data_IF_665012879924
#
_entry.id   IF_665012879924
#
_cell.length_a   1.000
_cell.length_b   1.000
_cell.length_c   1.000
_cell.angle_alpha   90.00
_cell.angle_beta   90.00
_cell.angle_gamma   90.00
#
_symmetry.space_group_name_H-M   'P 1'
#
loop_
_entity.id
_entity.type
_entity.pdbx_description
1 polymer ?
#
# COMPACT_ATOMS: atom_id res chain seq x y z
N UNK A 1 22.55 -4.75 18.64
CA UNK A 1 24.06 -4.67 17.82
C UNK A 1 23.26 -4.10 16.25
N UNK A 2 24.18 -3.13 15.67
CA UNK A 2 24.13 -2.70 14.67
C UNK A 2 24.75 -3.68 13.45
N UNK A 3 23.98 -4.27 12.60
CA UNK A 3 24.36 -5.70 11.85
C UNK A 3 24.42 -5.44 10.53
N UNK A 4 25.30 -5.85 9.53
CA UNK A 4 25.65 -5.49 8.05
C UNK A 4 24.20 -5.45 7.18
N UNK A 5 23.61 -5.64 7.96
CA UNK A 5 22.24 -5.84 6.75
C UNK A 5 21.28 -4.49 7.03
N UNK A 6 21.71 -3.87 8.44
CA UNK A 6 21.34 -2.69 8.84
C UNK A 6 22.33 -1.34 7.51
N UNK A 7 23.64 -1.90 7.64
CA UNK A 7 24.12 -0.91 6.50
C UNK A 7 23.73 -0.93 5.44
N UNK A 8 23.15 -2.56 4.77
CA UNK A 8 22.57 -2.39 3.31
C UNK A 8 21.12 -1.71 3.06
N UNK A 9 20.29 -1.70 4.09
CA UNK A 9 19.13 -0.96 4.32
C UNK A 9 19.33 0.86 4.16
N UNK A 10 20.51 1.04 4.36
CA UNK A 10 20.83 2.63 3.97
C UNK A 10 21.25 3.16 2.48
N UNK A 11 21.55 2.20 2.36
CA UNK A 11 22.14 1.85 0.50
C UNK A 11 20.85 1.80 -0.36
N UNK A 12 19.89 0.66 0.37
CA UNK A 12 18.42 1.18 0.02
C UNK A 12 17.65 2.25 -0.01
N UNK A 13 17.70 3.01 0.90
CA UNK A 13 17.60 4.71 1.08
C UNK A 13 17.95 5.39 -0.17
N UNK A 14 19.10 5.45 -0.16
CA UNK A 14 19.85 6.26 -1.19
C UNK A 14 19.54 5.70 -1.96
N UNK A 15 19.75 4.30 -2.91
CA UNK A 15 19.52 3.67 -4.24
C UNK A 15 18.25 4.21 -4.52
N UNK A 16 16.85 4.50 -3.72
CA UNK A 16 15.69 4.70 -4.45
C UNK A 16 15.36 6.37 -4.26
N UNK A 17 16.37 7.40 -3.62
CA UNK A 17 16.64 8.55 -3.90
C UNK A 17 17.43 8.85 -5.14
N UNK A 18 18.66 8.15 -5.37
CA UNK A 18 19.07 8.12 -6.17
C UNK A 18 18.91 7.98 -7.62
N UNK A 19 17.88 6.88 -8.16
CA UNK A 19 17.02 6.38 -8.92
C UNK A 19 16.04 7.27 -9.24
N UNK A 20 15.22 7.85 -8.36
CA UNK A 20 14.27 9.25 -8.53
C UNK A 20 14.80 10.22 -9.00
N UNK A 21 16.12 11.10 -8.09
CA UNK A 21 16.74 11.93 -8.58
C UNK A 21 17.40 11.89 -9.82
N UNK A 22 18.10 10.46 -10.64
CA UNK A 22 17.92 10.75 -12.34
C UNK A 22 17.13 10.68 -13.12
N UNK A 23 15.79 10.53 -12.62
CA UNK A 23 14.91 10.29 -13.46
C UNK A 23 13.98 11.84 -13.34
N UNK A 24 14.56 12.71 -12.19
CA UNK A 24 14.10 14.00 -11.89
C UNK A 24 13.77 14.42 -13.76
N UNK A 25 12.80 16.14 -13.74
CA UNK A 25 12.40 16.78 -14.44
C UNK A 25 13.56 17.80 -14.04
N UNK A 26 14.14 18.14 -12.74
CA UNK A 26 14.90 19.10 -12.86
C UNK A 26 16.03 18.71 -11.41
N UNK A 27 17.01 18.12 -11.75
CA UNK A 27 17.95 17.64 -10.98
C UNK A 27 18.74 18.70 -10.29
N UNK A 28 18.78 19.70 -10.52
CA UNK A 28 19.77 20.79 -9.73
C UNK A 28 18.84 20.82 -8.61
N UNK A 29 17.56 21.27 -8.73
CA UNK A 29 16.56 21.81 -7.92
C UNK A 29 16.19 20.19 -6.71
N UNK A 30 16.79 19.80 -6.17
CA UNK A 30 17.40 18.57 -4.78
C UNK A 30 16.93 19.07 -3.55
N UNK A 31 15.32 18.76 -2.90
CA UNK A 31 15.04 19.07 -2.01
C UNK A 31 16.03 18.50 -0.56
N UNK A 32 16.75 18.75 0.09
CA UNK A 32 17.79 18.56 1.13
C UNK A 32 17.01 18.00 2.31
N UNK A 33 16.46 19.40 2.39
CA UNK A 33 15.66 19.49 3.41
C UNK A 33 14.32 18.23 3.94
N UNK A 34 13.76 18.25 3.09
CA UNK A 34 12.64 17.48 2.72
C UNK A 34 13.27 15.78 2.69
N UNK A 35 14.39 16.04 1.96
CA UNK A 35 14.81 14.65 1.71
C UNK A 35 15.44 13.58 3.53
N UNK A 36 16.03 14.63 4.24
CA UNK A 36 16.19 14.55 5.67
C UNK A 36 14.92 14.32 6.53
N UNK A 37 14.43 15.36 6.25
CA UNK A 37 13.29 15.36 6.98
C UNK A 37 12.07 14.56 7.03
N UNK A 38 11.93 14.06 5.69
CA UNK A 38 10.70 12.71 5.44
C UNK A 38 11.64 11.25 6.06
N UNK A 39 12.83 11.20 6.14
CA UNK A 39 13.27 9.93 6.35
C UNK A 39 13.65 9.76 7.62
N UNK A 40 13.33 10.83 8.73
CA UNK A 40 13.73 11.20 10.04
C UNK A 40 12.43 10.77 10.27
N UNK A 41 11.20 11.68 9.57
CA UNK A 41 9.92 11.38 10.33
C UNK A 41 9.83 9.92 9.85
N UNK A 42 9.38 9.10 9.28
CA UNK A 42 9.72 7.85 8.59
C UNK A 42 10.38 6.91 9.76
N UNK A 43 11.50 7.12 10.12
CA UNK A 43 12.11 6.54 11.64
C UNK A 43 11.74 7.31 12.81
N UNK A 44 11.14 8.10 13.38
CA UNK A 44 10.52 8.74 14.27
C UNK A 44 9.41 7.94 14.27
N UNK A 45 8.27 7.93 13.44
CA UNK A 45 7.27 7.18 13.76
C UNK A 45 7.56 6.02 13.76
N UNK A 46 8.47 5.12 13.11
CA UNK A 46 8.25 3.81 13.46
C UNK A 46 9.14 3.68 14.86
N UNK A 47 9.39 3.86 15.17
CA UNK A 47 10.60 4.23 16.99
C UNK A 47 8.99 4.77 17.85
N UNK A 48 8.45 5.59 17.41
CA UNK A 48 7.45 5.82 18.36
C UNK A 48 6.13 5.12 18.34
N UNK A 49 5.52 4.49 17.11
CA UNK A 49 4.42 3.29 17.04
C UNK A 49 5.43 1.89 17.94
N UNK A 50 6.79 1.57 17.47
CA UNK A 50 6.65 0.06 18.38
C UNK A 50 7.88 0.33 19.48
N UNK A 51 8.38 1.37 19.84
CA UNK A 51 9.01 1.63 20.61
C UNK A 51 8.45 2.05 22.26
N UNK A 52 7.66 3.45 22.04
CA UNK A 52 6.74 3.84 22.92
C UNK A 52 5.35 2.48 23.34
N UNK A 53 5.85 2.53 24.73
CA UNK A 53 4.47 1.85 25.58
C UNK A 53 3.39 1.64 24.96
N UNK A 54 2.67 3.32 25.40
CA UNK A 54 1.60 3.83 25.01
C UNK A 54 0.74 3.29 22.91
N UNK A 55 1.96 3.65 22.51
CA UNK A 55 1.46 4.04 21.37
C UNK A 55 1.58 2.11 20.86
N UNK A 56 2.49 1.41 21.53
CA UNK A 56 2.08 -0.29 20.96
C UNK A 56 0.65 -0.21 21.68
N UNK A 57 0.36 0.08 22.98
CA UNK A 57 -1.03 -0.18 23.48
C UNK A 57 -1.86 0.06 21.65
N UNK A 58 -2.12 0.86 21.39
CA UNK A 58 -3.06 1.71 20.58
C UNK A 58 -2.92 1.16 18.93
N UNK A 59 -1.66 0.02 18.90
CA UNK A 59 -1.50 -0.05 17.71
C UNK A 59 -2.32 -2.03 18.15
N UNK A 60 -1.57 -2.31 19.32
CA UNK A 60 -2.56 -3.57 19.56
C UNK A 60 -4.14 -3.39 19.91
N UNK A 61 -4.58 -2.38 20.09
CA UNK A 61 -6.08 -2.40 20.29
C UNK A 61 -6.58 -2.06 18.85
N UNK A 62 -5.83 -1.76 18.23
CA UNK A 62 -5.84 -1.57 16.60
C UNK A 62 -6.08 -2.69 16.13
N UNK A 63 -4.94 -3.52 16.24
CA UNK A 63 -5.03 -5.50 15.69
C UNK A 63 -6.26 -5.85 16.66
N UNK A 64 -6.50 -6.14 17.55
CA UNK A 64 -7.89 -6.89 18.38
C UNK A 64 -8.87 -6.31 17.34
N UNK A 65 -9.12 -4.91 17.09
CA UNK A 65 -9.80 -4.13 16.20
C UNK A 65 -10.12 -5.16 14.91
N UNK A 66 -9.04 -5.15 14.62
CA UNK A 66 -9.38 -6.04 13.17
C UNK A 66 -9.54 -6.84 13.16
N UNK A 67 -9.07 -7.86 14.23
CA UNK A 67 -9.55 -9.57 14.36
C UNK A 67 -11.11 -9.77 14.74
N UNK A 68 -11.52 -8.49 15.74
CA UNK A 68 -13.04 -8.66 15.96
C UNK A 68 -13.96 -8.26 14.86
N UNK A 69 -13.58 -6.92 13.98
CA UNK A 69 -13.78 -7.05 12.72
C UNK A 69 -14.44 -8.27 11.67
N UNK A 70 -12.89 -8.89 11.68
CA UNK A 70 -12.73 -10.14 10.83
C UNK A 70 -13.79 -11.35 10.86
N UNK A 71 -13.76 -11.57 12.59
CA UNK A 71 -14.29 -12.34 12.78
C UNK A 71 -15.92 -11.88 12.83
N UNK A 72 -16.16 -10.75 12.92
CA UNK A 72 -18.15 -10.56 13.11
C UNK A 72 -18.47 -10.56 11.68
N UNK A 73 -16.91 -9.98 10.57
CA UNK A 73 -17.41 -10.52 8.90
C UNK A 73 -17.70 -11.61 9.14
N UNK A 74 -16.93 -12.74 9.40
CA UNK A 74 -17.00 -13.84 9.15
C UNK A 74 -18.33 -14.47 9.31
N UNK A 75 -19.37 -14.00 10.14
CA UNK A 75 -20.75 -14.59 10.94
C UNK A 75 -21.57 -13.98 9.58
N UNK A 76 -21.39 -13.15 9.11
CA UNK A 76 -22.52 -12.36 8.02
C UNK A 76 -22.12 -13.09 6.87
N UNK A 77 -20.59 -13.49 6.49
CA UNK A 77 -20.05 -14.30 5.53
C UNK A 77 -20.39 -15.56 5.44
N UNK A 78 -20.42 -16.47 6.60
CA UNK A 78 -21.07 -17.39 6.80
C UNK A 78 -22.33 -18.05 5.99
N UNK A 79 -23.14 -16.93 6.92
CA UNK A 79 -24.93 -16.54 6.92
C UNK A 79 -25.07 -16.77 5.14
N UNK A 80 -24.52 -15.77 4.38
CA UNK A 80 -25.22 -15.50 2.94
C UNK A 80 -23.92 -16.75 1.83
N UNK A 81 -23.16 -17.96 2.34
CA UNK A 81 -21.95 -18.39 1.60
C UNK A 81 -21.59 -19.80 2.18
N UNK A 82 -22.34 -19.84 3.47
CA UNK A 82 -22.51 -21.00 4.37
C UNK A 82 -20.59 -21.70 4.24
N UNK A 83 -20.73 -23.14 3.77
CA UNK A 83 -19.75 -23.89 4.27
C UNK A 83 -18.29 -23.23 2.99
N UNK A 84 -19.02 -22.72 2.08
CA UNK A 84 -18.01 -21.76 1.17
C UNK A 84 -16.82 -20.49 1.82
N UNK A 85 -17.68 -20.20 2.73
CA UNK A 85 -17.42 -19.08 3.45
C UNK A 85 -16.36 -19.65 5.25
N UNK A 86 -16.03 -21.06 5.38
CA UNK A 86 -16.00 -22.53 6.55
C UNK A 86 -16.51 -22.31 7.01
N UNK A 87 -18.00 -22.28 7.03
CA UNK A 87 -19.30 -22.44 8.42
C UNK A 87 -18.59 -24.12 7.90
N UNK A 88 -20.19 -24.60 8.60
CA UNK A 88 -20.15 -26.02 8.89
C UNK A 88 -20.40 -26.69 7.53
N UNK A 89 -19.33 -27.82 6.96
CA UNK A 89 -19.51 -28.54 5.82
C UNK A 89 -20.59 -29.77 5.75
N UNK A 90 -20.75 -30.07 4.72
CA UNK A 90 -22.39 -31.00 5.11
C UNK A 90 -22.20 -32.24 4.46
N UNK A 91 -20.68 -32.22 4.68
CA UNK A 91 -19.66 -33.66 4.21
C UNK A 91 -18.23 -34.12 5.05
N UNK A 92 -18.03 -35.34 4.93
CA UNK A 92 -16.64 -35.41 5.30
C UNK A 92 -15.43 -34.62 4.84
N UNK A 93 -14.74 -33.94 5.43
CA UNK A 93 -13.56 -33.57 5.16
C UNK A 93 -12.33 -34.15 5.36
N UNK A 94 -11.60 -34.73 3.99
CA UNK A 94 -10.16 -35.45 3.83
C UNK A 94 -9.41 -34.26 3.80
N UNK A 95 -9.30 -33.20 3.34
CA UNK A 95 -8.67 -32.07 2.98
C UNK A 95 -9.48 -31.19 3.45
N UNK A 96 -8.67 -30.45 4.27
CA UNK A 96 -8.85 -28.98 4.99
C UNK A 96 -8.56 -28.02 4.39
N UNK A 97 -7.36 -27.94 3.98
CA UNK A 97 -6.55 -27.02 3.21
C UNK A 97 -7.55 -26.60 1.94
N UNK A 98 -8.23 -27.48 1.25
CA UNK A 98 -8.93 -27.46 0.08
C UNK A 98 -9.96 -26.96 0.25
N UNK A 99 -10.61 -26.04 1.22
CA UNK A 99 -11.76 -25.76 1.40
C UNK A 99 -11.65 -24.23 1.92
N UNK A 100 -10.44 -23.88 1.23
CA UNK A 100 -9.59 -22.38 1.45
C UNK A 100 -10.30 -21.55 -0.04
N UNK A 101 -11.28 -21.13 0.03
CA UNK A 101 -11.60 -20.72 -0.85
C UNK A 101 -11.59 -18.87 -0.96
N UNK A 102 -10.74 -18.28 -1.20
CA UNK A 102 -9.75 -17.27 -1.39
C UNK A 102 -11.18 -16.04 -1.04
N UNK A 103 -12.05 -16.16 -2.54
CA UNK A 103 -13.31 -15.58 -2.88
C UNK A 103 -13.96 -15.08 -1.89
N UNK A 104 -14.41 -16.06 -0.99
CA UNK A 104 -15.57 -16.10 0.34
C UNK A 104 -15.09 -16.36 2.18
N UNK A 105 -13.82 -16.42 1.32
CA UNK A 105 -12.95 -16.03 2.98
C UNK A 105 -12.49 -14.89 3.37
N UNK A 106 -11.77 -14.06 2.23
CA UNK A 106 -10.97 -13.00 2.33
C UNK A 106 -11.65 -11.58 2.08
N UNK A 107 -12.20 -12.04 0.59
CA UNK A 107 -12.71 -10.40 -0.43
C UNK A 107 -13.68 -9.78 0.57
N UNK A 108 -15.13 -10.62 1.49
CA UNK A 108 -16.12 -10.29 1.60
C UNK A 108 -15.85 -9.04 2.68
N UNK A 109 -14.99 -9.05 3.78
CA UNK A 109 -14.33 -8.51 4.95
C UNK A 109 -13.63 -7.04 4.18
N UNK A 110 -13.75 -7.09 3.16
CA UNK A 110 -13.65 -5.24 2.18
C UNK A 110 -15.16 -4.89 2.22
N UNK A 111 -15.84 -5.25 2.07
CA UNK A 111 -17.61 -5.00 2.18
C UNK A 111 -18.00 -4.09 3.59
N UNK A 112 -17.65 -4.92 4.39
CA UNK A 112 -17.90 -4.39 6.12
C UNK A 112 -16.73 -3.58 6.00
N UNK A 113 -15.62 -3.27 5.78
CA UNK A 113 -14.79 -2.09 6.33
C UNK A 113 -15.41 -0.99 5.14
N UNK A 114 -15.27 -1.17 4.26
CA UNK A 114 -15.92 0.18 3.20
C UNK A 114 -17.01 0.40 3.93
N UNK A 115 -18.22 -0.38 4.40
CA UNK A 115 -19.59 0.46 5.03
C UNK A 115 -18.91 1.20 6.45
N UNK A 116 -17.84 0.52 7.24
CA UNK A 116 -17.45 1.31 8.12
C UNK A 116 -16.82 2.23 8.18
N UNK A 117 -16.05 2.30 6.92
CA UNK A 117 -15.42 3.60 7.08
C UNK A 117 -16.24 4.40 6.18
N UNK A 118 -17.08 4.32 5.52
CA UNK A 118 -18.31 5.44 4.97
C UNK A 118 -18.83 6.20 5.96
N UNK A 119 -19.25 4.80 7.44
CA UNK A 119 -20.06 5.14 8.18
C UNK A 119 -19.47 6.48 9.16
N UNK A 120 -17.55 5.99 9.61
CA UNK A 120 -16.82 6.52 10.45
C UNK A 120 -16.74 8.01 9.83
N UNK A 121 -16.59 8.48 8.52
CA UNK A 121 -16.50 9.38 7.69
C UNK A 121 -18.12 10.19 7.89
N UNK A 122 -19.23 10.09 7.32
CA UNK A 122 -20.62 10.46 7.89
C UNK A 122 -20.29 10.86 9.58
N UNK A 123 -19.68 10.47 10.12
CA UNK A 123 -19.97 10.49 12.08
C UNK A 123 -18.80 11.71 11.74
N UNK A 124 -18.12 11.73 11.02
CA UNK A 124 -16.85 12.86 10.93
C UNK A 124 -15.48 12.40 12.25
N UNK A 125 -15.57 11.04 12.31
CA UNK A 125 -14.74 10.54 13.16
C UNK A 125 -13.42 10.09 12.15
N UNK A 126 -13.28 9.86 10.78
CA UNK A 126 -12.61 9.57 10.20
C UNK A 126 -12.17 11.31 9.54
N UNK A 127 -12.89 12.00 9.50
CA UNK A 127 -12.64 13.44 8.92
C UNK A 127 -11.54 14.20 9.90
N UNK A 128 -11.96 13.77 11.34
CA UNK A 128 -11.07 14.61 12.30
C UNK A 128 -9.58 13.86 12.34
N UNK A 129 -9.34 12.87 12.38
CA UNK A 129 -8.02 11.73 12.16
C UNK A 129 -7.11 12.11 10.59
N UNK A 130 -8.09 12.37 9.90
CA UNK A 130 -7.44 13.14 9.09
C UNK A 130 -6.89 14.39 8.77
N UNK A 131 -7.35 15.09 8.95
CA UNK A 131 -7.57 16.62 9.51
C UNK A 131 -5.82 16.67 10.55
N UNK A 132 -6.17 15.56 11.61
CA UNK A 132 -4.62 15.92 12.54
C UNK A 132 -3.45 15.48 11.43
N UNK A 133 -3.60 14.39 10.82
CA UNK A 133 -2.93 13.79 9.85
C UNK A 133 -2.08 14.97 9.01
N UNK A 134 -3.46 15.59 8.43
CA UNK A 134 -3.16 17.22 7.68
C UNK A 134 -1.93 17.73 7.91
N UNK A 135 -2.50 18.44 9.36
CA UNK A 135 -1.68 19.27 9.50
C UNK A 135 0.05 18.74 10.42
N UNK A 136 -0.13 17.63 10.37
CA UNK A 136 1.33 17.13 10.53
C UNK A 136 2.14 17.23 9.29
N UNK A 137 2.03 16.64 8.32
CA UNK A 137 1.94 16.56 6.66
C UNK A 137 2.67 18.26 6.37
N UNK A 138 1.60 19.04 6.81
CA UNK A 138 1.95 20.30 6.49
C UNK A 138 2.89 21.25 7.39
N UNK A 139 3.25 20.66 8.59
CA UNK A 139 4.04 21.20 9.44
C UNK A 139 5.37 20.59 8.93
N UNK A 140 5.43 19.04 8.48
CA UNK A 140 6.83 18.57 8.75
C UNK A 140 7.38 18.23 7.29
N UNK A 141 6.02 17.88 6.19
CA UNK A 141 6.38 18.21 4.84
C UNK A 141 6.81 19.54 4.17
N UNK A 142 6.03 20.73 4.23
CA UNK A 142 5.76 21.40 3.50
C UNK A 142 4.44 21.60 2.75
N UNK A 143 3.86 20.55 2.78
CA UNK A 143 2.66 20.34 1.99
C UNK A 143 1.30 21.56 2.87
N UNK A 144 0.61 22.47 1.70
CA UNK A 144 -0.47 23.08 2.17
C UNK A 144 -1.49 23.20 1.56
N UNK A 145 -2.91 23.32 2.70
CA UNK A 145 -3.96 23.16 2.19
C UNK A 145 -4.48 21.76 1.52
N UNK A 146 -5.21 21.80 0.54
CA UNK A 146 -6.23 20.65 0.06
C UNK A 146 -4.77 19.53 -0.18
N UNK A 147 -3.74 19.43 -1.06
CA UNK A 147 -2.32 18.60 -0.91
C UNK A 147 -2.50 17.72 -0.14
N UNK A 148 -2.61 18.55 0.84
CA UNK A 148 -2.52 18.21 2.71
C UNK A 148 -3.53 16.87 2.87
N UNK A 149 -4.54 17.51 2.95
CA UNK A 149 -5.74 16.73 3.16
C UNK A 149 -5.76 15.91 2.76
N UNK A 150 -5.80 15.80 1.24
CA UNK A 150 -5.88 14.36 0.15
C UNK A 150 -4.58 13.70 0.83
N UNK A 151 -3.68 13.81 1.27
CA UNK A 151 -2.18 13.04 1.16
C UNK A 151 -2.65 12.16 2.12
N UNK A 152 -3.35 13.21 3.23
CA UNK A 152 -3.79 12.87 4.91
C UNK A 152 -4.92 11.64 4.70
N UNK A 153 -5.85 11.71 3.95
CA UNK A 153 -6.81 10.92 3.40
C UNK A 153 -6.65 9.67 2.72
N UNK A 154 -5.74 9.90 1.81
CA UNK A 154 -5.40 8.76 1.09
C UNK A 154 -4.35 7.69 1.92
N UNK A 155 -4.00 8.21 3.15
CA UNK A 155 -3.28 7.01 3.75
C UNK A 155 -4.30 6.00 4.66
N UNK A 156 -5.66 6.26 4.82
CA UNK A 156 -6.94 5.52 5.47
C UNK A 156 -7.88 5.39 3.97
N UNK A 157 -8.14 6.00 3.28
CA UNK A 157 -9.17 5.68 1.87
C UNK A 157 -8.60 5.21 0.68
N UNK A 158 -7.68 5.47 0.15
CA UNK A 158 -6.80 4.94 -0.76
C UNK A 158 -6.96 5.94 -1.93
N UNK A 159 -6.07 5.59 -3.28
CA UNK A 159 -5.97 6.42 -3.99
C UNK A 159 -6.61 7.28 -4.98
N UNK A 160 -8.05 6.98 -4.83
CA UNK A 160 -8.99 7.68 -5.49
C UNK A 160 -9.79 8.24 -4.60
N UNK A 161 -9.69 7.84 -3.54
CA UNK A 161 -10.80 8.10 -2.55
C UNK A 161 -10.41 9.22 -1.79
N UNK A 162 -8.78 9.04 -1.76
CA UNK A 162 -8.20 10.28 -0.73
C UNK A 162 -8.70 11.60 -1.76
N UNK A 163 -8.53 11.85 -2.92
CA UNK A 163 -8.20 13.08 -3.85
C UNK A 163 -9.82 13.44 -4.20
N UNK A 164 -11.22 12.81 -3.97
CA UNK A 164 -12.50 12.93 -3.87
C UNK A 164 -13.23 14.42 -2.64
N UNK A 165 -11.96 14.16 -1.65
CA UNK A 165 -11.98 15.32 -0.29
C UNK A 165 -11.85 16.67 -1.09
N UNK A 166 -10.78 16.77 -2.02
CA UNK A 166 -10.46 18.18 -2.66
C UNK A 166 -11.42 18.12 -4.04
N UNK A 167 -12.20 17.58 -4.24
CA UNK A 167 -12.50 17.64 -5.78
C UNK A 167 -12.66 19.27 -6.55
N UNK A 168 -13.33 19.83 -5.61
CA UNK A 168 -13.42 21.40 -5.87
C UNK A 168 -11.68 21.66 -6.34
N UNK A 169 -10.89 21.23 -5.68
CA UNK A 169 -9.86 21.96 -5.75
C UNK A 169 -8.86 21.34 -7.01
N UNK A 170 -8.68 20.60 -7.21
CA UNK A 170 -8.14 19.18 -8.28
C UNK A 170 -7.74 20.13 -9.60
N UNK A 171 -8.84 20.74 -10.15
CA UNK A 171 -8.58 21.59 -11.47
C UNK A 171 -7.39 22.83 -10.99
N UNK A 172 -7.42 23.04 -9.59
CA UNK A 172 -6.61 24.38 -9.59
C UNK A 172 -5.21 24.28 -9.07
N UNK A 173 -5.42 22.53 -8.94
CA UNK A 173 -4.08 22.13 -8.14
C UNK A 173 -3.06 22.12 -9.67
N UNK A 174 -1.60 22.66 -8.77
CA UNK A 174 -0.69 22.56 -9.72
C UNK A 174 -0.01 21.51 -10.51
N UNK A 175 0.87 21.32 -11.51
CA UNK A 175 1.23 20.15 -12.12
C UNK A 175 1.99 19.16 -11.29
N UNK A 176 3.15 19.45 -9.91
CA UNK A 176 3.67 19.08 -9.29
C UNK A 176 2.76 18.49 -7.96
N UNK A 177 1.70 18.97 -7.67
CA UNK A 177 0.93 18.60 -6.29
C UNK A 177 -0.36 17.83 -6.71
N UNK A 178 -0.77 17.89 -8.04
CA UNK A 178 -1.22 16.45 -8.83
C UNK A 178 -0.73 15.35 -8.88
N UNK A 179 0.55 15.38 -9.02
CA UNK A 179 1.76 13.86 -9.55
C UNK A 179 1.84 13.50 -7.85
N UNK A 180 2.12 14.35 -7.22
CA UNK A 180 2.16 14.39 -5.63
C UNK A 180 1.25 13.09 -5.06
N UNK A 181 0.00 13.79 -5.67
CA UNK A 181 -1.65 12.70 -5.16
C UNK A 181 -1.60 11.41 -5.40
N UNK A 182 -0.86 11.42 -7.13
CA UNK A 182 -0.67 10.16 -7.37
C UNK A 182 0.70 9.33 -7.24
N UNK A 183 1.66 9.66 -7.00
CA UNK A 183 2.55 8.85 -6.18
C UNK A 183 1.99 8.71 -4.32
N UNK A 184 1.76 9.40 -4.21
CA UNK A 184 0.85 8.69 -2.69
C UNK A 184 -0.40 8.30 -2.43
N UNK A 185 -0.89 7.90 -3.56
CA UNK A 185 -1.91 7.33 -3.70
C UNK A 185 -1.27 5.49 -4.20
N UNK A 186 -0.17 5.71 -5.15
CA UNK A 186 0.31 4.71 -5.29
C UNK A 186 1.31 4.11 -3.95
N UNK A 187 1.55 5.34 -3.26
CA UNK A 187 2.63 4.52 -2.17
C UNK A 187 1.50 3.55 -0.93
N UNK A 188 0.47 4.19 -0.64
CA UNK A 188 -0.19 3.56 0.08
C UNK A 188 -0.98 2.56 -0.20
N UNK A 189 -1.77 2.31 0.66
CA UNK A 189 -3.23 1.05 1.08
C UNK A 189 -4.38 1.97 1.62
N UNK A 190 -5.57 1.76 1.37
CA UNK A 190 -6.75 1.67 1.62
C UNK A 190 -7.04 0.92 3.35
N UNK A 191 -7.78 1.41 3.76
CA UNK A 191 -8.12 1.00 5.17
C UNK A 191 -8.75 -0.53 5.28
N UNK A 192 -9.46 -0.69 4.18
CA UNK A 192 -10.27 -1.73 3.57
C UNK A 192 -9.05 -2.64 3.34
N UNK A 193 -8.27 -2.84 2.73
CA UNK A 193 -7.10 -3.56 1.87
C UNK A 193 -6.39 -3.73 2.97
N UNK A 194 -5.53 -3.07 4.21
CA UNK A 194 -4.87 -3.33 5.14
C UNK A 194 -5.19 -4.13 6.19
N UNK A 195 -7.28 -4.50 6.33
CA UNK A 195 -7.63 -5.34 7.21
C UNK A 195 -7.50 -6.49 6.04
N UNK A 196 -7.66 -6.74 5.12
CA UNK A 196 -6.87 -8.06 4.00
C UNK A 196 -6.27 -8.43 4.06
N UNK A 197 -5.07 -7.26 4.07
CA UNK A 197 -3.62 -7.45 4.34
C UNK A 197 -3.04 -8.47 5.63
N UNK A 198 -3.91 -7.70 6.48
CA UNK A 198 -3.51 -8.17 7.84
C UNK A 198 -3.87 -9.76 8.27
N UNK A 199 -5.18 -10.19 7.42
CA UNK A 199 -6.11 -11.19 7.88
C UNK A 199 -5.13 -12.59 6.77
N UNK A 200 -4.92 -11.97 6.09
CA UNK A 200 -4.00 -13.18 5.03
C UNK A 200 -2.40 -13.65 5.25
N UNK A 201 -1.83 -12.67 6.31
CA UNK A 201 -0.51 -12.36 7.20
C UNK A 201 -0.51 -13.14 8.11
N UNK A 202 -1.98 -12.91 8.72
CA UNK A 202 -2.31 -14.10 10.27
C UNK A 202 -1.46 -15.59 10.24
N UNK A 203 -0.86 -15.51 11.37
CA UNK A 203 -0.17 -16.82 11.34
C UNK A 203 1.39 -17.31 10.91
N UNK A 204 1.47 -15.93 9.84
CA UNK A 204 3.09 -15.74 9.28
C UNK A 204 3.78 -14.62 9.87
N UNK A 205 2.89 -14.01 9.85
CA UNK A 205 3.65 -12.49 10.97
C UNK A 205 2.93 -12.03 12.16
N UNK A 206 3.56 -12.07 13.31
CA UNK A 206 3.01 -11.26 14.35
C UNK A 206 2.40 -9.95 14.41
N UNK A 207 1.35 -9.44 14.70
CA UNK A 207 1.00 -8.25 14.68
C UNK A 207 1.05 -7.52 13.58
N UNK A 208 0.63 -8.50 12.27
CA UNK A 208 0.07 -8.16 11.21
C UNK A 208 -0.54 -6.96 10.92
N UNK A 209 -1.76 -6.30 11.66
CA UNK A 209 -2.49 -5.34 11.32
C UNK A 209 -1.51 -4.43 12.11
N UNK A 210 -0.32 -4.12 12.68
CA UNK A 210 0.51 -3.03 13.44
C UNK A 210 0.95 -2.87 12.32
N UNK A 211 1.59 -3.90 11.65
CA UNK A 211 2.83 -3.57 10.41
C UNK A 211 2.53 -3.30 8.99
N UNK A 212 1.12 -3.22 9.19
CA UNK A 212 0.50 -2.93 7.53
C UNK A 212 -0.35 -1.52 7.62
N UNK A 213 -0.49 -1.43 8.82
CA UNK A 213 -1.00 0.12 9.37
C UNK A 213 0.06 1.13 9.05
N UNK A 214 1.20 0.63 10.37
CA UNK A 214 2.21 1.14 10.19
C UNK A 214 2.69 1.61 8.85
N UNK A 215 3.04 0.36 8.17
CA UNK A 215 3.58 0.42 6.22
C UNK A 215 3.04 1.52 5.62
N UNK A 216 1.41 1.97 5.66
CA UNK A 216 0.90 2.63 5.18
C UNK A 216 1.46 4.29 5.47
N UNK A 217 1.31 4.26 6.59
CA UNK A 217 1.19 5.46 7.22
C UNK A 217 2.48 6.15 7.35
N UNK A 218 3.54 5.27 7.42
CA UNK A 218 5.27 5.74 6.65
C UNK A 218 5.29 6.18 5.51
N UNK A 219 4.59 5.64 4.57
CA UNK A 219 4.72 5.83 2.83
C UNK A 219 4.19 6.66 2.39
N UNK A 220 3.56 7.11 3.59
CA UNK A 220 3.43 8.70 2.69
C UNK A 220 4.29 10.16 2.68
N UNK A 221 5.07 10.17 3.66
CA UNK A 221 6.05 10.84 4.00
C UNK A 221 7.62 10.57 2.70
N UNK A 222 7.82 9.09 2.60
CA UNK A 222 8.08 8.67 1.47
C UNK A 222 7.83 8.73 -0.17
N UNK A 223 6.39 8.89 -0.08
CA UNK A 223 5.78 9.39 -1.49
C UNK A 223 5.87 10.58 -1.38
N UNK A 224 5.99 11.87 -0.64
CA UNK A 224 5.91 13.42 -0.68
C UNK A 224 7.34 13.71 -0.73
N UNK A 225 8.49 12.74 -0.36
CA UNK A 225 9.80 13.11 -0.92
C UNK A 225 10.19 12.44 -2.21
N UNK A 226 9.41 11.44 -2.92
CA UNK A 226 10.17 11.00 -4.18
C UNK A 226 8.89 12.14 -5.20
N UNK A 227 8.10 12.45 -5.18
CA UNK A 227 7.49 12.73 -5.79
C UNK A 227 7.97 14.19 -5.84
N UNK A 228 8.50 14.45 -4.73
CA UNK A 228 9.14 16.31 -5.31
C UNK A 228 10.30 15.85 -5.43
N UNK A 229 11.02 15.16 -5.36
CA UNK A 229 12.61 14.93 -6.21
C UNK A 229 11.92 14.46 -7.84
N UNK A 230 11.21 14.06 -8.13
CA UNK A 230 11.00 13.47 -9.58
C UNK A 230 10.04 15.04 -10.09
N UNK A 231 9.13 15.61 -9.86
CA UNK A 231 8.64 16.48 -10.12
C UNK A 231 8.48 18.10 -9.06
N UNK A 232 9.86 18.80 -8.84
CA UNK A 232 10.14 19.76 -8.05
C UNK A 232 8.86 20.66 -8.07
N UNK A 233 8.88 21.43 -7.11
CA UNK A 233 8.10 21.96 -6.90
C UNK A 233 7.76 23.35 -7.89
N UNK A 234 7.13 24.23 -8.18
CA UNK A 234 6.74 25.05 -9.04
C UNK A 234 6.55 26.19 -7.80
N UNK A 235 7.11 27.16 -7.48
CA UNK A 235 6.92 27.68 -6.50
C UNK A 235 5.82 29.52 -6.81
N UNK A 236 5.85 29.50 -8.05
CA UNK A 236 4.91 30.26 -7.98
C UNK A 236 3.36 30.02 -8.74
N UNK A 237 2.97 28.72 -9.25
CA UNK A 237 2.30 27.94 -9.07
C UNK A 237 1.02 27.57 -7.69
N UNK A 238 1.94 27.50 -7.02
CA UNK A 238 1.74 26.62 -5.59
C UNK A 238 0.76 27.86 -4.62
N UNK A 239 -0.44 28.50 -5.45
CA UNK A 239 -0.77 29.69 -4.69
C UNK A 239 -1.84 29.10 -4.41
N UNK A 240 -1.99 27.92 -3.48
CA UNK A 240 -3.69 27.19 -3.09
C UNK A 240 -4.46 28.22 -2.82
N UNK A 241 -5.35 28.20 -3.14
CA UNK A 241 -6.74 28.93 -2.90
C UNK A 241 -7.02 28.82 -1.73
N UNK A 242 -7.07 30.16 -0.35
CA UNK A 242 -7.43 29.72 0.84
C UNK A 242 -9.26 29.65 1.11
N UNK A 243 -9.44 28.04 0.91
CA UNK A 243 -10.90 28.71 0.83
C UNK A 243 -11.43 27.09 2.61
N UNK A 244 -12.45 27.60 2.57
CA UNK A 244 -12.91 26.59 3.84
C UNK A 244 -12.96 25.16 2.96
N UNK A 245 -11.95 24.10 3.65
CA UNK A 245 -12.17 22.74 3.24
C UNK A 245 -12.90 22.11 3.68
N UNK A 246 -14.50 22.55 2.95
CA UNK A 246 -15.96 21.75 3.58
C UNK A 246 -15.70 20.61 2.82
N UNK A 247 -16.07 19.40 3.15
CA UNK A 247 -16.49 18.33 1.79
C UNK A 247 -18.01 18.77 2.36
N UNK A 248 -18.73 19.03 0.97
CA UNK A 248 -19.99 18.64 1.11
C UNK A 248 -20.48 17.44 1.70
N UNK A 249 -21.80 17.79 2.70
CA UNK A 249 -22.25 15.88 2.83
C UNK A 249 -22.05 15.10 1.76
N UNK A 250 -21.24 14.22 2.25
CA UNK A 250 -21.22 13.05 1.12
C UNK A 250 -22.25 11.77 1.11
N UNK A 251 -22.73 11.91 2.32
CA UNK A 251 -23.98 11.06 2.55
C UNK A 251 -24.88 12.11 3.47
N UNK A 252 -26.39 11.25 3.43
CA UNK A 252 -27.43 11.87 3.72
C UNK A 252 -27.86 11.28 5.44
N UNK A 253 -27.29 9.92 5.50
CA UNK A 253 -27.94 9.60 6.80
C UNK A 253 -26.96 8.06 6.75
N UNK A 254 -26.97 7.73 8.21
CA UNK A 254 -25.83 6.85 8.62
C UNK A 254 -26.32 5.36 7.60
N UNK A 255 -27.23 5.03 7.35
CA UNK A 255 -27.66 4.23 6.45
C UNK A 255 -27.33 4.05 4.79
N UNK A 256 -27.75 5.47 4.41
CA UNK A 256 -26.83 5.92 3.29
C UNK A 256 -25.46 5.45 3.23
N UNK A 257 -24.98 6.10 4.20
CA UNK A 257 -23.11 5.74 4.40
C UNK A 257 -23.11 3.79 4.50
N UNK A 258 -23.73 3.69 4.96
CA UNK A 258 -23.76 2.22 5.06
C UNK A 258 -24.00 1.11 3.94
N UNK A 259 -25.39 1.98 3.00
CA UNK A 259 -25.44 1.57 1.67
C UNK A 259 -24.37 1.52 0.56
N UNK A 260 -23.78 2.82 0.72
CA UNK A 260 -23.25 3.15 -0.68
C UNK A 260 -21.43 2.60 0.01
N UNK A 261 -21.25 2.24 0.96
CA UNK A 261 -20.27 1.85 1.42
C UNK A 261 -19.67 0.49 1.21
N UNK A 262 -21.21 -0.25 1.24
CA UNK A 262 -21.26 -1.27 0.97
C UNK A 262 -21.11 -2.09 -0.41
N UNK A 263 -21.72 -0.87 -1.51
CA UNK A 263 -21.69 -0.72 -2.82
C UNK A 263 -20.69 -0.81 -3.06
N UNK A 264 -19.37 0.34 -2.61
CA UNK A 264 -18.30 0.45 -3.00
C UNK A 264 -17.41 -0.99 -3.21
N UNK A 265 -17.38 -1.70 -1.53
CA UNK A 265 -16.61 -2.15 -1.41
C UNK A 265 -17.13 -3.53 -2.03
N UNK A 266 -18.55 -4.03 -2.61
CA UNK A 266 -18.96 -4.34 -3.37
C UNK A 266 -18.24 -4.20 -5.27
N UNK A 267 -17.75 -3.25 -5.57
CA UNK A 267 -17.11 -2.67 -6.59
C UNK A 267 -15.77 -3.17 -6.48
N UNK A 268 -15.05 -2.92 -5.32
CA UNK A 268 -13.69 -3.08 -5.12
C UNK A 268 -13.46 -4.60 -4.94
N UNK A 269 -14.33 -5.32 -4.27
CA UNK A 269 -13.76 -6.86 -3.96
C UNK A 269 -14.31 -7.43 -6.10
N UNK A 270 -15.24 -7.10 -6.73
CA UNK A 270 -15.48 -7.44 -8.07
C UNK A 270 -14.13 -7.37 -8.82
N UNK A 271 -13.66 -6.05 -8.88
CA UNK A 271 -12.38 -5.84 -9.40
C UNK A 271 -11.45 -6.42 -8.98
N UNK A 272 -11.05 -6.45 -7.53
CA UNK A 272 -10.25 -7.26 -7.22
C UNK A 272 -10.12 -9.09 -7.91
N UNK A 273 -11.22 -9.77 -7.91
CA UNK A 273 -11.51 -10.79 -8.12
C UNK A 273 -11.12 -11.20 -10.06
N UNK A 274 -12.02 -10.10 -10.39
CA UNK A 274 -11.12 -9.82 -11.95
C UNK A 274 -9.82 -9.64 -12.06
N UNK A 275 -9.29 -9.04 -11.65
CA UNK A 275 -8.00 -8.40 -11.87
C UNK A 275 -7.18 -9.77 -11.55
N UNK A 276 -7.45 -10.66 -10.35
CA UNK A 276 -6.51 -11.85 -9.80
C UNK A 276 -7.20 -12.74 -10.94
N UNK A 277 -8.12 -12.92 -11.43
CA UNK A 277 -8.71 -14.04 -12.44
C UNK A 277 -7.48 -13.59 -13.84
N UNK A 278 -7.18 -12.53 -14.26
CA UNK A 278 -6.85 -12.08 -15.19
C UNK A 278 -5.73 -12.10 -15.40
N UNK A 279 -4.61 -11.89 -14.14
CA UNK A 279 -3.57 -12.02 -14.11
C UNK A 279 -2.62 -12.83 -14.18
N UNK A 280 -3.53 -14.04 -13.14
CA UNK A 280 -2.70 -15.20 -13.17
C UNK A 280 -2.91 -16.10 -14.34
N UNK A 281 -3.70 -15.84 -15.03
CA UNK A 281 -4.09 -16.44 -15.91
C UNK A 281 -3.02 -16.31 -16.77
N UNK A 282 -2.87 -14.89 -16.74
CA UNK A 282 -1.36 -14.17 -17.89
C UNK A 282 -0.33 -15.01 -17.80
N UNK A 283 -0.30 -14.30 -16.41
CA UNK A 283 1.44 -15.65 -15.66
C UNK A 283 1.17 -16.78 -16.12
N UNK A 284 0.35 -17.34 -15.85
CA UNK A 284 0.12 -19.13 -16.37
C UNK A 284 0.25 -19.31 -17.63
N UNK A 285 0.07 -18.37 -18.64
CA UNK A 285 0.06 -18.53 -20.23
C UNK A 285 1.88 -18.02 -20.47
N UNK A 286 2.52 -17.40 -19.85
CA UNK A 286 3.72 -16.57 -20.39
C UNK A 286 4.44 -18.16 -19.98
N UNK A 287 4.28 -18.52 -18.50
CA UNK A 287 4.92 -19.63 -18.45
C UNK A 287 4.90 -21.03 -18.46
N UNK A 288 3.62 -20.88 -19.09
CA UNK A 288 3.78 -21.66 -20.30
C UNK A 288 4.32 -21.89 -21.79
N UNK A 289 4.58 -20.57 -21.62
CA UNK A 289 5.41 -20.70 -23.25
C UNK A 289 6.96 -20.56 -22.76
N UNK A 290 7.72 -20.28 -21.15
CA UNK A 290 8.98 -19.97 -20.68
C UNK A 290 9.26 -21.41 -20.58
N UNK A 291 8.75 -22.32 -20.33
CA UNK A 291 8.68 -23.59 -19.75
C UNK A 291 8.76 -24.24 -21.29
N UNK A 292 8.82 -24.02 -22.13
CA UNK A 292 9.38 -24.97 -23.64
C UNK A 292 10.41 -24.37 -23.40
N UNK A 293 11.23 -23.38 -23.34
CA UNK A 293 12.62 -23.11 -23.17
C UNK A 293 13.51 -24.11 -22.36
N UNK A 294 14.89 -24.41 -22.77
CA UNK A 294 15.49 -24.91 -21.74
C UNK A 294 15.84 -24.80 -20.75
N UNK A 295 15.24 -25.41 -18.92
CA UNK A 295 16.30 -24.78 -18.12
C UNK A 295 17.22 -24.38 -17.40
N UNK A 296 17.33 -23.34 -16.94
CA UNK A 296 18.28 -22.57 -16.92
C UNK A 296 18.47 -22.59 -15.64
N UNK A 297 19.72 -23.20 -15.18
CA UNK A 297 19.97 -23.09 -13.66
C UNK A 297 19.43 -24.45 -13.28
N UNK A 298 18.92 -25.83 -13.81
CA UNK A 298 18.52 -26.81 -13.50
C UNK A 298 16.64 -26.62 -12.83
N UNK A 299 15.88 -25.52 -13.18
CA UNK A 299 15.00 -25.28 -13.13
C UNK A 299 14.30 -24.66 -14.48
N UNK A 300 12.73 -24.62 -14.63
CA UNK A 300 11.89 -23.91 -15.93
C UNK A 300 12.50 -22.92 -15.41
N UNK A 301 12.63 -22.18 -16.95
CA UNK A 301 11.73 -20.75 -17.07
C UNK A 301 11.14 -20.19 -16.55
N UNK A 302 10.15 -18.87 -15.45
CA UNK A 302 9.20 -18.40 -15.28
C UNK A 302 9.11 -17.21 -14.64
N UNK A 303 7.84 -16.64 -15.23
CA UNK A 303 8.14 -15.03 -15.20
C UNK A 303 8.62 -14.09 -13.73
N UNK A 304 8.20 -15.00 -12.57
CA UNK A 304 8.69 -15.30 -11.24
C UNK A 304 10.03 -15.24 -11.48
N UNK A 305 10.71 -16.15 -11.57
CA UNK A 305 12.48 -16.04 -11.99
C UNK A 305 12.99 -15.20 -12.17
N UNK A 306 12.67 -14.58 -13.16
CA UNK A 306 12.90 -13.54 -14.30
C UNK A 306 12.95 -12.77 -13.52
N UNK A 307 11.59 -11.99 -12.97
CA UNK A 307 11.39 -10.94 -12.06
C UNK A 307 12.73 -10.91 -10.75
N UNK A 308 12.42 -12.32 -10.07
CA UNK A 308 13.23 -12.70 -9.07
C UNK A 308 14.52 -12.40 -9.33
N UNK A 309 15.73 -12.36 -10.46
CA UNK A 309 16.79 -12.15 -10.73
C UNK A 309 16.57 -10.64 -11.04
N UNK A 310 15.78 -9.93 -11.80
CA UNK A 310 15.75 -8.34 -12.19
C UNK A 310 15.67 -7.68 -10.68
N UNK A 311 14.82 -8.08 -10.03
CA UNK A 311 14.98 -7.63 -8.33
C UNK A 311 15.58 -7.42 -7.04
N UNK A 312 15.89 -9.03 -7.67
CA UNK A 312 17.40 -9.15 -6.35
C UNK A 312 18.43 -8.69 -6.02
N UNK A 313 19.24 -7.27 -6.68
CA UNK A 313 20.01 -6.35 -5.98
C UNK A 313 19.24 -5.39 -5.28
N UNK A 314 18.03 -4.57 -5.70
CA UNK A 314 16.94 -3.97 -5.13
C UNK A 314 16.31 -4.65 -3.72
N UNK A 315 16.00 -5.78 -3.68
CA UNK A 315 15.92 -5.96 -2.70
C UNK A 315 17.03 -6.69 -1.50
N UNK A 316 18.06 -6.88 -2.02
CA UNK A 316 19.38 -6.91 -1.09
C UNK A 316 19.50 -5.53 -0.25
N UNK A 317 19.21 -3.92 -1.46
CA UNK A 317 19.72 -2.98 -1.14
C UNK A 317 18.86 -2.53 0.35
N UNK A 318 17.32 -3.67 0.13
CA UNK A 318 16.31 -3.31 1.21
C UNK A 318 16.90 -4.23 2.99
N UNK A 319 18.16 -4.65 2.69
CA UNK A 319 18.56 -4.99 3.59
C UNK A 319 17.94 -6.75 4.35
N UNK A 320 17.63 -7.36 3.34
CA UNK A 320 17.67 -8.50 2.94
C UNK A 320 18.91 -9.39 2.53
N UNK A 321 19.27 -10.45 3.57
CA UNK A 321 19.94 -11.19 2.74
C UNK A 321 20.16 -11.90 1.01
N UNK A 322 21.30 -12.21 0.43
CA UNK A 322 21.31 -12.19 -1.19
C UNK A 322 20.62 -13.78 -1.00
N UNK A 323 20.58 -14.92 -0.57
CA UNK A 323 20.37 -16.15 -0.13
C UNK A 323 18.88 -16.12 -0.73
N UNK A 324 18.06 -14.79 -0.06
CA UNK A 324 16.76 -14.63 0.26
C UNK A 324 16.26 -13.29 -0.77
N UNK A 325 17.24 -12.68 -1.52
CA UNK A 325 16.93 -11.61 -2.41
C UNK A 325 16.31 -12.10 -3.70
N UNK A 326 16.48 -13.59 -3.76
CA UNK A 326 15.88 -13.91 -5.91
C UNK A 326 14.40 -14.15 -4.88
N UNK A 327 13.95 -14.88 -3.83
CA UNK A 327 12.58 -14.62 -3.44
C UNK A 327 11.86 -13.63 -3.51
N UNK A 328 12.81 -12.85 -2.86
CA UNK A 328 11.91 -11.33 -2.41
C UNK A 328 11.96 -10.38 -3.77
N UNK A 329 12.67 -10.57 -4.37
CA UNK A 329 12.56 -9.80 -5.72
C UNK A 329 11.87 -10.31 -6.50
N UNK A 330 11.55 -11.14 -6.92
CA UNK A 330 10.29 -12.29 -7.36
C UNK A 330 8.95 -11.82 -6.66
N UNK A 331 8.73 -11.61 -5.31
CA UNK A 331 7.84 -10.54 -4.37
C UNK A 331 7.29 -9.61 -5.10
N UNK A 332 8.82 -8.67 -5.02
CA UNK A 332 8.60 -6.76 -5.39
C UNK A 332 7.96 -6.78 -7.09
N UNK A 333 8.24 -8.32 -8.18
CA UNK A 333 8.21 -8.49 -9.30
C UNK A 333 6.59 -8.70 -9.68
N UNK A 334 6.37 -9.80 -8.94
CA UNK A 334 4.80 -9.98 -8.44
C UNK A 334 3.86 -9.02 -7.88
N UNK A 335 4.39 -7.96 -7.07
CA UNK A 335 3.48 -6.88 -6.85
C UNK A 335 3.58 -6.04 -7.98
N UNK A 336 4.73 -5.15 -8.91
CA UNK A 336 4.57 -4.32 -9.50
C UNK A 336 3.63 -4.77 -11.34
N UNK A 337 3.71 -6.21 -11.33
CA UNK A 337 3.36 -6.36 -12.58
C UNK A 337 2.24 -7.14 -12.36
N UNK A 338 1.75 -7.59 -11.29
CA UNK A 338 0.03 -8.08 -11.15
C UNK A 338 -0.38 -7.19 -9.97
N UNK A 339 0.05 -7.69 -9.06
CA UNK A 339 -0.74 -6.84 -7.75
C UNK A 339 0.09 -7.05 -6.60
N UNK A 340 -0.53 -5.78 -5.14
CA UNK A 340 0.60 -6.45 -3.83
C UNK A 340 -0.66 -7.40 -3.18
N UNK A 341 -1.72 -7.82 -3.66
CA UNK A 341 -2.45 -8.76 -3.15
C UNK A 341 -1.99 -9.70 -3.46
N UNK A 342 -1.55 -10.11 -4.51
CA UNK A 342 -1.28 -11.63 -4.90
C UNK A 342 0.46 -12.06 -4.37
N UNK A 343 1.24 -10.73 -4.11
CA UNK A 343 2.28 -10.24 -3.24
C UNK A 343 1.92 -11.14 -1.74
N UNK A 344 1.45 -10.59 -1.49
CA UNK A 344 0.96 -10.81 -0.03
C UNK A 344 0.62 -12.25 0.34
N UNK A 345 -0.58 -13.25 -0.61
CA UNK A 345 -0.89 -14.56 -0.62
C UNK A 345 0.35 -14.55 -1.07
N UNK A 346 1.46 -15.16 -1.93
CA UNK A 346 2.31 -15.84 -1.79
C UNK A 346 3.90 -15.62 -0.93
N UNK A 347 3.91 -14.22 -0.39
CA UNK A 347 4.57 -13.75 0.75
C UNK A 347 3.71 -15.23 1.88
N UNK A 348 2.80 -14.96 2.35
CA UNK A 348 2.04 -15.62 3.11
C UNK A 348 2.06 -17.68 2.89
N UNK A 349 2.00 -17.78 1.67
CA UNK A 349 2.65 -19.32 1.76
C UNK A 349 3.83 -19.64 1.59
N UNK A 350 5.20 -18.72 1.29
CA UNK A 350 5.98 -19.06 1.92
C UNK A 350 6.76 -19.42 3.30
N UNK A 351 7.00 -20.57 3.17
CA UNK A 351 7.07 -21.78 4.49
C UNK A 351 8.24 -21.40 5.43
N UNK A 352 8.05 -22.14 6.25
CA UNK A 352 8.96 -21.57 7.05
C UNK A 352 10.75 -21.98 6.47
N UNK A 353 11.08 -21.35 7.39
CA UNK A 353 12.67 -21.60 6.43
C UNK A 353 12.95 -20.72 5.38
N UNK A 354 12.03 -20.66 4.41
CA UNK A 354 12.93 -20.14 3.07
C UNK A 354 13.37 -18.18 3.17
N UNK A 355 12.52 -17.92 3.84
CA UNK A 355 13.04 -16.63 4.29
C UNK A 355 13.26 -16.16 5.77
N UNK A 356 13.73 -15.49 6.67
CA UNK A 356 13.96 -14.92 7.70
C UNK A 356 12.52 -14.37 8.29
N UNK A 357 12.11 -13.89 9.34
CA UNK A 357 11.20 -13.39 9.99
C UNK A 357 11.67 -11.54 9.55
N UNK A 358 12.79 -11.48 10.23
CA UNK A 358 13.16 -9.86 9.43
C UNK A 358 13.32 -9.68 7.48
N UNK A 359 13.51 -10.88 6.96
CA UNK A 359 13.10 -10.40 5.27
C UNK A 359 11.33 -10.71 5.41
N UNK A 360 10.73 -11.67 6.38
CA UNK A 360 9.10 -11.39 5.57
C UNK A 360 8.87 -10.09 6.54
N UNK A 361 9.40 -9.46 7.82
CA UNK A 361 8.83 -8.10 8.04
C UNK A 361 9.19 -7.09 6.88
N UNK A 362 10.27 -7.20 6.53
CA UNK A 362 10.96 -5.52 5.48
C UNK A 362 9.81 -5.82 4.18
N UNK A 363 9.84 -7.08 3.66
CA UNK A 363 9.07 -7.43 2.60
C UNK A 363 7.34 -7.05 3.17
N UNK A 364 6.89 -7.20 3.91
CA UNK A 364 5.51 -6.63 4.57
C UNK A 364 5.20 -4.93 3.97
N UNK A 365 6.56 -4.49 4.38
CA UNK A 365 6.73 -2.99 4.26
C UNK A 365 6.75 -2.91 2.68
N UNK A 366 7.59 -3.50 2.49
CA UNK A 366 8.03 -3.13 0.69
C UNK A 366 6.61 -3.21 0.03
N UNK A 367 5.61 -4.30 -0.14
CA UNK A 367 4.88 -4.77 -0.44
C UNK A 367 3.61 -3.72 -0.62
N UNK A 368 3.31 -2.95 0.90
CA UNK A 368 2.25 -2.64 1.47
C UNK A 368 2.10 -1.25 0.56
N UNK A 369 1.77 -1.17 -0.87
CA UNK A 369 1.29 0.26 -1.39
C UNK A 369 1.24 -0.44 -2.79
N UNK A 370 -0.42 0.24 -3.16
CA UNK A 370 -0.75 0.01 -4.61
C UNK A 370 0.12 0.45 -5.83
N UNK A 371 1.34 0.52 -6.02
CA UNK A 371 2.09 0.69 -7.00
C UNK A 371 2.34 -0.97 -7.94
N UNK A 372 1.26 -0.86 -9.05
CA UNK A 372 1.38 -1.77 -9.86
C UNK A 372 0.38 -1.43 -11.05
N UNK A 373 0.73 -2.28 -11.80
CA UNK A 373 0.55 -1.68 -13.56
C UNK A 373 -1.94 -1.47 -13.36
N UNK A 374 -2.11 -2.39 -12.67
CA UNK A 374 -3.43 -2.45 -12.16
C UNK A 374 -3.81 -1.01 -11.73
N UNK A 375 -2.98 -0.16 -10.85
CA UNK A 375 -3.48 0.59 -9.97
C UNK A 375 -3.02 1.76 -11.66
N UNK A 376 -2.18 1.49 -12.10
CA UNK A 376 -2.15 3.06 -13.81
C UNK A 376 -3.80 2.83 -13.87
N UNK A 377 -4.41 1.90 -14.55
CA UNK A 377 -5.62 1.83 -14.73
C UNK A 377 -6.81 2.51 -13.86
N UNK A 378 -6.98 2.17 -12.49
CA UNK A 378 -7.75 2.99 -11.59
C UNK A 378 -7.54 4.20 -11.51
N UNK A 379 -6.19 4.65 -11.24
CA UNK A 379 -5.97 6.07 -11.08
C UNK A 379 -6.50 7.14 -12.80
N UNK A 380 -6.12 6.49 -14.13
CA UNK A 380 -6.77 7.01 -14.96
C UNK A 380 -7.99 7.50 -14.98
N UNK A 381 -8.76 6.16 -15.13
CA UNK A 381 -10.17 6.01 -14.34
C UNK A 381 -10.69 6.89 -13.32
N UNK A 382 -10.09 7.15 -12.15
CA UNK A 382 -10.48 7.98 -11.14
C UNK A 382 -9.99 9.04 -11.55
N UNK A 383 -9.55 9.39 -11.90
CA UNK A 383 -9.23 10.97 -12.18
C UNK A 383 -10.05 11.48 -13.54
N UNK A 384 -9.94 10.74 -14.27
CA UNK A 384 -11.04 11.41 -15.24
C UNK A 384 -12.46 11.43 -14.84
N UNK A 385 -12.77 10.93 -14.15
CA UNK A 385 -14.34 11.15 -13.30
C UNK A 385 -14.04 12.35 -12.39
N UNK A 386 -13.18 12.50 -11.31
CA UNK A 386 -13.08 13.50 -10.51
C UNK A 386 -12.44 14.95 -11.53
N UNK A 387 -11.90 15.50 -12.46
CA UNK A 387 -11.16 15.95 -13.12
C UNK A 387 -10.73 15.81 -14.85
N UNK A 388 -11.94 15.72 -15.46
CA UNK A 388 -11.73 15.51 -16.92
C UNK A 388 -11.10 16.26 -17.87
N UNK A 389 -11.05 17.16 -17.43
CA UNK A 389 -9.97 17.86 -18.30
C UNK A 389 -8.86 17.91 -18.30
N UNK A 390 -8.56 17.01 -17.29
CA UNK A 390 -6.75 17.10 -16.72
C UNK A 390 -6.22 15.37 -16.94
N UNK A 391 -7.40 14.96 -17.74
CA UNK A 391 -7.26 13.41 -18.28
C UNK A 391 -5.71 13.49 -18.37
N UNK A 392 -5.40 13.88 -20.22
CA UNK A 392 -4.15 14.13 -20.63
C UNK A 392 -3.11 14.30 -20.03
N UNK A 393 -3.28 15.10 -19.23
CA UNK A 393 -1.95 15.21 -17.78
C UNK A 393 -1.66 14.04 -16.65
N UNK A 394 -2.54 13.76 -16.24
CA UNK A 394 -2.64 12.22 -15.70
C UNK A 394 -2.04 11.34 -16.37
N UNK A 395 -2.87 10.96 -17.68
CA UNK A 395 -2.08 9.48 -18.47
C UNK A 395 -0.46 10.17 -18.74
N UNK A 396 -0.23 11.41 -18.81
CA UNK A 396 1.56 12.02 -19.03
C UNK A 396 2.40 11.37 -17.63
N UNK A 397 1.40 11.30 -16.66
CA UNK A 397 2.43 11.41 -15.04
C UNK A 397 2.35 10.03 -14.78
N UNK A 398 0.98 9.12 -15.23
CA UNK A 398 0.93 7.88 -13.71
C UNK A 398 1.57 6.54 -13.95
N UNK A 399 2.39 6.46 -15.49
CA UNK A 399 3.54 5.26 -15.16
C UNK A 399 4.91 5.89 -14.31
N UNK A 400 5.13 7.44 -14.43
CA UNK A 400 6.00 7.65 -13.43
C UNK A 400 5.80 7.83 -12.14
N UNK A 401 4.42 8.26 -11.45
CA UNK A 401 3.79 7.65 -10.65
C UNK A 401 3.72 6.57 -9.59
N UNK A 402 3.88 5.19 -10.71
CA UNK A 402 3.55 3.98 -10.75
C UNK A 402 5.53 3.65 -9.73
N UNK A 403 5.79 4.29 -11.13
CA UNK A 403 7.88 4.02 -10.20
C UNK A 403 7.92 4.92 -8.77
N UNK A 404 7.75 5.91 -8.49
CA UNK A 404 7.76 6.55 -7.57
C UNK A 404 7.21 5.94 -5.88
N UNK A 405 5.65 5.66 -6.35
CA UNK A 405 4.93 4.34 -5.41
C UNK A 405 5.80 3.41 -5.08
N UNK A 406 6.34 3.08 -5.96
CA UNK A 406 6.77 1.41 -5.74
C UNK A 406 8.05 1.57 -4.83
N UNK A 407 8.90 2.51 -5.45
CA UNK A 407 10.06 3.33 -4.55
C UNK A 407 9.75 3.37 -3.59
N UNK A 408 8.64 4.29 -3.25
CA UNK A 408 8.71 5.04 -1.62
C UNK A 408 8.25 3.49 -1.01
N UNK A 409 7.64 2.57 -0.92
CA UNK A 409 7.22 1.37 -0.48
C UNK A 409 8.37 0.69 -0.48
N UNK A 410 9.65 0.37 -1.35
CA UNK A 410 11.10 0.52 -1.10
C UNK A 410 11.69 0.65 0.00
N UNK A 411 12.22 2.34 -0.25
CA UNK A 411 12.21 2.99 0.94
C UNK A 411 11.79 3.21 2.33
N UNK A 412 10.48 2.69 2.13
CA UNK A 412 10.03 2.39 3.46
C UNK A 412 10.02 1.41 4.29
N UNK A 413 10.49 0.18 3.79
CA UNK A 413 10.92 -1.20 3.67
C UNK A 413 12.49 -0.86 4.43
N UNK A 414 13.08 -0.46 3.52
CA UNK A 414 14.77 0.31 4.25
C UNK A 414 14.74 0.73 5.14
N UNK A 415 14.27 1.70 5.57
CA UNK A 415 13.82 2.32 6.71
C UNK A 415 13.74 1.67 8.19
N UNK A 416 12.46 0.60 7.62
CA UNK A 416 12.28 -0.48 8.75
C UNK A 416 13.56 -1.27 9.16
N UNK A 417 14.28 -1.65 7.84
CA UNK A 417 15.59 -2.64 7.85
C UNK A 417 17.02 -1.90 8.06
N UNK A 418 16.68 -0.76 8.47
CA UNK A 418 17.56 0.24 9.56
C UNK A 418 17.57 0.30 10.95
N UNK A 419 16.48 -0.02 11.43
CA UNK A 419 15.96 -0.10 12.97
C UNK A 419 16.06 -1.60 13.18
N UNK A 420 17.07 -1.78 14.55
CA UNK A 420 16.85 -2.95 14.99
C UNK A 420 16.13 -3.96 15.19
N UNK A 421 16.21 -5.05 15.03
CA UNK A 421 14.91 -6.30 14.74
C UNK A 421 14.49 -6.06 16.21
N UNK A 422 15.38 -6.22 17.20
CA UNK A 422 14.68 -6.14 18.88
C UNK A 422 13.55 -5.50 18.91
N UNK A 423 13.01 -4.05 18.30
CA UNK A 423 12.26 -2.85 18.65
C UNK A 423 10.79 -3.44 17.92
N UNK A 424 10.73 -4.87 17.17
CA UNK A 424 9.59 -5.36 16.61
C UNK A 424 9.02 -6.86 17.33
N UNK A 425 10.13 -7.19 18.20
CA UNK A 425 9.92 -8.87 18.92
C UNK A 425 9.45 -8.00 19.97
N UNK A 426 8.62 -6.86 20.58
CA UNK A 426 8.19 -7.11 21.75
C UNK A 426 6.43 -6.66 21.38
#
# INVERSE_FOLDING_TARGET
>A
MFELQNAQSLAGIAATIAICWALSEKRRAFPWKLALGAVAVQAALVMLLFGAPSARAVLGGASQAVDGLSTSTQAGVTFVFGFLAGGEQPYPVTNPGGLFVFAFRVLPVILVICALSALLWHWRILKWITQGFGFVFEKTMGLRGPPALATAATVFMGQVEGPIFIRSYLSALSRSELFLLLVVGMSCVSGSTMVAYATILKGVLPNAAAHVLTASIISAPAGVLLARILVPRDAEAEQAPEGELGADKVYESSIDALMRGAGDGLAIVLNVAATLIVFVSLVAMIDGLLGRFAPIGGAALSLERGLGLVFAPLAWCLGIPWKEAGTAGSLLGVKLMLTEFTAFIDLAKLGPGLISDRTRMIMTYALCGFANIASVGINVAGYSVLVPERRGEVMGMVWKAMLAGFLATCMTASVVGVLPSSLFAK
#
